data_IF_086063412184
#
_entry.id   IF_086063412184
#
_cell.length_a   1.000
_cell.length_b   1.000
_cell.length_c   1.000
_cell.angle_alpha   90.00
_cell.angle_beta   90.00
_cell.angle_gamma   90.00
#
_symmetry.space_group_name_H-M   'P 1'
#
loop_
_entity.id
_entity.type
_entity.pdbx_description
1 polymer ?
#
# COMPACT_ATOMS: atom_id res chain seq x y z
N UNK A 1 31.04 -30.86 -19.46
CA UNK A 1 31.76 -29.64 -19.70
C UNK A 1 30.83 -28.97 -18.11
N UNK A 2 30.16 -29.06 -17.65
CA UNK A 2 28.86 -28.24 -16.36
C UNK A 2 29.61 -29.36 -15.12
N UNK A 3 29.81 -30.26 -15.22
CA UNK A 3 29.99 -31.38 -13.96
C UNK A 3 31.31 -31.09 -13.54
N UNK A 4 32.43 -30.86 -14.17
CA UNK A 4 33.68 -30.03 -13.81
C UNK A 4 33.77 -28.91 -13.22
N UNK A 5 32.30 -28.41 -13.44
CA UNK A 5 32.93 -26.52 -13.15
C UNK A 5 32.21 -26.21 -11.97
N UNK A 6 31.30 -27.24 -11.52
CA UNK A 6 30.41 -27.13 -10.58
C UNK A 6 31.13 -27.72 -9.16
N UNK A 7 32.24 -28.98 -9.64
CA UNK A 7 32.80 -29.76 -8.44
C UNK A 7 34.10 -28.44 -8.54
N UNK A 8 34.57 -27.63 -9.17
CA UNK A 8 35.76 -26.98 -8.99
C UNK A 8 35.01 -25.62 -7.98
N UNK A 9 33.40 -25.14 -8.19
CA UNK A 9 33.16 -23.99 -7.31
C UNK A 9 32.79 -24.85 -6.06
N UNK A 10 32.78 -25.46 -5.66
CA UNK A 10 32.27 -26.83 -4.56
C UNK A 10 33.37 -26.36 -3.67
N UNK A 11 34.47 -27.14 -4.32
CA UNK A 11 35.79 -26.88 -3.84
C UNK A 11 36.63 -25.82 -3.36
N UNK A 12 36.43 -24.74 -4.31
CA UNK A 12 36.35 -23.23 -3.73
C UNK A 12 36.11 -22.33 -2.47
N UNK A 13 34.43 -22.82 -2.50
CA UNK A 13 33.91 -22.04 -1.50
C UNK A 13 34.19 -23.22 -0.37
N UNK A 14 34.55 -24.56 0.03
CA UNK A 14 34.99 -25.77 1.40
C UNK A 14 36.29 -25.08 1.63
N UNK A 15 37.33 -24.32 0.81
CA UNK A 15 38.11 -24.06 1.02
C UNK A 15 38.28 -22.75 2.06
N UNK A 16 37.49 -21.27 1.33
CA UNK A 16 37.31 -20.57 2.04
C UNK A 16 36.13 -20.84 3.32
N UNK A 17 35.24 -21.98 3.35
CA UNK A 17 34.47 -21.86 4.67
C UNK A 17 35.23 -22.79 5.89
N UNK A 18 36.46 -23.77 5.19
CA UNK A 18 37.32 -24.25 6.26
C UNK A 18 38.54 -23.19 6.40
N UNK A 19 38.61 -22.19 6.21
CA UNK A 19 39.71 -21.50 6.62
C UNK A 19 40.85 -21.48 5.76
N UNK A 20 41.26 -22.64 5.14
CA UNK A 20 42.24 -22.68 4.43
C UNK A 20 42.11 -21.31 3.14
N UNK A 21 41.54 -20.07 2.98
CA UNK A 21 41.41 -19.53 2.32
C UNK A 21 40.75 -18.03 3.07
N UNK A 22 41.84 -16.98 3.28
CA UNK A 22 41.74 -15.91 3.68
C UNK A 22 40.15 -14.72 3.05
N UNK A 23 40.32 -14.72 1.32
CA UNK A 23 39.48 -13.94 0.81
C UNK A 23 38.56 -14.58 -0.53
N UNK A 24 37.41 -14.63 -0.81
CA UNK A 24 37.25 -15.03 -1.65
C UNK A 24 36.48 -14.05 -2.58
N UNK A 25 36.66 -14.42 -3.44
CA UNK A 25 36.37 -13.42 -4.33
C UNK A 25 35.14 -13.87 -5.70
N UNK A 26 34.29 -13.29 -5.34
CA UNK A 26 33.59 -14.11 -6.57
C UNK A 26 32.30 -12.75 -7.29
N UNK A 27 31.75 -13.69 -8.29
CA UNK A 27 30.60 -12.56 -8.74
C UNK A 27 29.41 -12.66 -7.92
N UNK A 28 27.84 -12.50 -8.45
CA UNK A 28 26.91 -12.38 -8.06
C UNK A 28 26.02 -13.82 -7.75
N UNK A 29 27.28 -14.67 -8.21
CA UNK A 29 26.63 -16.17 -7.74
C UNK A 29 26.44 -16.30 -6.36
N UNK A 30 26.67 -15.32 -5.07
CA UNK A 30 27.09 -15.79 -4.30
C UNK A 30 25.47 -15.42 -3.10
N UNK A 31 24.62 -14.82 -4.21
CA UNK A 31 23.42 -14.32 -4.03
C UNK A 31 22.16 -15.74 -3.43
N UNK A 32 22.77 -17.18 -4.35
CA UNK A 32 21.97 -18.00 -3.88
C UNK A 32 22.59 -18.67 -2.42
N UNK A 33 21.65 -18.78 -1.60
CA UNK A 33 21.90 -19.59 -0.40
C UNK A 33 23.06 -19.95 -0.07
N UNK A 34 24.22 -19.74 -0.08
CA UNK A 34 25.42 -20.21 0.44
C UNK A 34 25.86 -19.55 1.89
N UNK A 35 25.38 -20.34 3.12
CA UNK A 35 25.72 -20.05 4.29
C UNK A 35 27.56 -19.68 4.47
N UNK A 36 27.77 -19.00 5.06
CA UNK A 36 29.12 -18.54 5.10
C UNK A 36 29.41 -18.14 6.78
N UNK A 37 29.11 -18.84 7.86
CA UNK A 37 29.58 -18.32 9.31
C UNK A 37 30.53 -17.87 9.38
N UNK A 38 32.07 -17.89 9.49
CA UNK A 38 33.06 -17.27 9.30
C UNK A 38 33.12 -16.02 8.47
N UNK A 39 32.59 -15.67 7.27
CA UNK A 39 32.71 -14.28 6.94
C UNK A 39 31.90 -13.05 7.74
N UNK A 40 33.00 -12.52 8.20
CA UNK A 40 32.54 -11.32 8.71
C UNK A 40 32.59 -9.69 8.44
N UNK A 41 32.91 -9.95 7.15
CA UNK A 41 33.24 -8.53 5.53
C UNK A 41 33.08 -9.29 4.69
N UNK A 42 31.99 -8.48 4.11
CA UNK A 42 31.82 -8.27 2.60
C UNK A 42 32.04 -6.83 1.91
N UNK A 43 32.42 -6.94 0.84
CA UNK A 43 33.22 -5.60 0.13
C UNK A 43 32.26 -6.02 -1.35
N UNK A 44 30.95 -5.36 -1.87
CA UNK A 44 30.76 -5.24 -3.33
C UNK A 44 31.31 -4.08 -3.99
N UNK A 45 32.26 -4.24 -4.96
CA UNK A 45 32.35 -3.43 -5.90
C UNK A 45 30.81 -3.56 -7.19
N UNK A 46 31.13 -1.75 -7.15
CA UNK A 46 30.38 -1.12 -8.29
C UNK A 46 28.87 -1.28 -7.58
N UNK A 47 28.64 -1.10 -6.43
CA UNK A 47 27.41 -1.15 -5.89
C UNK A 47 26.38 -0.31 -6.12
N UNK A 48 26.33 0.79 -6.80
CA UNK A 48 25.94 1.67 -7.91
C UNK A 48 25.02 1.37 -8.73
N UNK A 49 25.60 0.19 -9.75
CA UNK A 49 24.98 -0.74 -10.40
C UNK A 49 24.26 -1.96 -10.08
N UNK A 50 24.03 -1.83 -9.03
CA UNK A 50 23.48 -3.05 -8.13
C UNK A 50 21.93 -2.60 -7.59
N UNK A 51 20.73 -3.90 -7.84
CA UNK A 51 19.31 -3.52 -7.57
C UNK A 51 19.52 -3.62 -5.77
N UNK A 52 18.29 -2.63 -5.22
CA UNK A 52 18.41 -2.42 -4.04
C UNK A 52 18.41 -3.90 -2.79
N UNK A 53 17.10 -4.46 -3.78
CA UNK A 53 16.89 -6.25 -3.21
C UNK A 53 18.55 -7.30 -2.98
N UNK A 54 19.19 -6.90 -4.16
CA UNK A 54 20.46 -7.20 -4.41
C UNK A 54 21.63 -7.20 -3.54
N UNK A 55 21.60 -5.57 -3.24
CA UNK A 55 22.17 -5.04 -2.24
C UNK A 55 22.08 -5.85 -0.59
N UNK A 56 20.52 -6.05 -0.43
CA UNK A 56 19.90 -6.44 0.90
C UNK A 56 20.68 -8.04 0.92
N UNK A 57 20.31 -8.96 -0.12
CA UNK A 57 20.96 -9.99 -0.17
C UNK A 57 22.54 -10.56 0.36
N UNK A 58 23.16 -9.60 -0.33
CA UNK A 58 24.30 -9.60 -0.30
C UNK A 58 24.86 -9.42 1.20
N UNK A 59 24.22 -8.40 1.34
CA UNK A 59 24.39 -7.66 2.94
C UNK A 59 24.15 -8.71 3.96
N UNK A 60 23.41 -9.74 3.87
CA UNK A 60 22.50 -10.50 4.10
C UNK A 60 23.77 -11.89 4.63
N UNK A 61 24.94 -12.14 3.79
CA UNK A 61 25.84 -12.58 4.01
C UNK A 61 26.47 -12.95 5.35
N UNK A 62 26.96 -11.56 5.85
CA UNK A 62 27.23 -11.93 6.69
C UNK A 62 26.78 -11.36 7.97
N UNK A 63 27.53 -11.68 9.26
CA UNK A 63 26.82 -11.26 10.44
C UNK A 63 25.71 -12.35 10.67
N UNK A 64 26.13 -13.26 10.53
CA UNK A 64 25.61 -14.37 11.24
C UNK A 64 26.30 -15.21 12.31
N UNK A 65 26.73 -14.84 13.11
CA UNK A 65 27.44 -14.90 14.73
C UNK A 65 27.05 -13.89 15.34
N UNK A 66 27.75 -13.70 16.14
CA UNK A 66 27.69 -12.78 17.51
C UNK A 66 28.86 -11.71 17.12
N UNK A 67 29.66 -11.97 15.82
CA UNK A 67 30.71 -11.28 15.49
C UNK A 67 30.10 -9.91 15.07
N UNK A 68 30.79 -9.06 14.87
CA UNK A 68 30.05 -7.73 13.95
C UNK A 68 30.63 -7.96 13.01
N UNK A 69 29.52 -7.59 11.81
CA UNK A 69 29.75 -7.54 10.46
C UNK A 69 29.83 -6.28 9.91
N UNK A 70 30.82 -6.43 8.62
CA UNK A 70 30.64 -5.03 8.05
C UNK A 70 30.79 -5.45 6.28
N UNK A 71 29.50 -4.80 5.96
CA UNK A 71 29.29 -4.35 4.33
C UNK A 71 30.07 -3.24 3.99
N UNK A 72 30.96 -3.51 3.23
CA UNK A 72 31.94 -2.11 1.99
C UNK A 72 30.92 -1.96 0.58
N UNK A 73 29.72 -0.86 0.59
CA UNK A 73 29.44 -0.88 -0.58
C UNK A 73 30.35 0.73 -1.62
N UNK A 74 30.89 -0.30 -2.50
CA UNK A 74 31.95 0.79 -2.82
C UNK A 74 31.41 1.02 -4.45
N UNK A 75 31.87 2.47 -4.68
CA UNK A 75 31.66 2.61 -6.56
C UNK A 75 32.89 3.46 -6.86
N UNK A 76 33.15 3.98 -7.63
CA UNK A 76 34.54 4.77 -8.10
C UNK A 76 33.97 6.60 -7.88
N UNK A 77 35.09 6.31 -7.36
CA UNK A 77 35.74 7.83 -6.91
C UNK A 77 35.53 8.65 -8.23
N UNK A 78 34.68 10.29 -7.39
CA UNK A 78 34.54 11.02 -8.44
C UNK A 78 33.67 10.97 -9.60
N UNK A 79 33.24 9.62 -9.29
CA UNK A 79 31.94 9.27 -10.15
C UNK A 79 30.19 9.94 -9.83
N UNK A 80 29.73 10.62 -10.50
CA UNK A 80 28.60 11.40 -10.24
C UNK A 80 27.27 10.26 -10.25
N UNK A 81 26.94 10.05 -9.37
CA UNK A 81 25.45 8.59 -8.82
C UNK A 81 24.06 9.41 -9.48
N UNK A 82 23.30 8.26 -10.10
CA UNK A 82 22.20 8.95 -10.77
C UNK A 82 21.38 8.53 -9.35
N UNK A 83 20.35 9.64 -9.26
CA UNK A 83 19.69 9.78 -8.33
C UNK A 83 19.06 8.39 -7.82
N UNK A 84 18.74 7.37 -9.09
CA UNK A 84 18.44 6.38 -8.20
C UNK A 84 19.50 5.57 -7.82
N UNK A 85 20.28 5.35 -8.08
CA UNK A 85 21.71 4.73 -7.48
C UNK A 85 21.98 5.00 -6.11
N UNK A 86 21.81 6.46 -5.85
CA UNK A 86 21.90 7.48 -4.64
C UNK A 86 20.99 6.57 -3.45
N UNK A 87 19.40 7.12 -4.27
CA UNK A 87 18.60 6.61 -3.02
C UNK A 87 18.74 5.21 -2.48
N UNK A 88 19.03 4.29 -3.42
CA UNK A 88 19.25 2.73 -3.06
C UNK A 88 20.37 2.58 -2.23
N UNK A 89 21.86 3.29 -2.41
CA UNK A 89 22.98 2.99 -1.39
C UNK A 89 22.41 4.47 -0.15
N UNK A 90 21.60 4.97 0.11
CA UNK A 90 21.08 5.41 1.32
C UNK A 90 20.03 4.71 1.54
N UNK A 91 19.20 4.09 1.26
CA UNK A 91 18.52 2.89 1.72
C UNK A 91 19.03 2.21 2.66
N UNK A 92 20.03 1.11 2.08
CA UNK A 92 20.46 0.31 2.40
C UNK A 92 21.32 0.84 3.81
N UNK A 93 21.88 1.84 3.79
CA UNK A 93 22.40 2.18 4.64
C UNK A 93 22.23 2.56 6.17
N UNK A 94 20.35 2.89 5.77
CA UNK A 94 19.40 3.47 6.96
C UNK A 94 18.58 1.97 7.04
N UNK A 95 18.33 0.93 6.39
CA UNK A 95 17.94 -0.61 6.95
C UNK A 95 18.72 -1.67 7.54
N UNK A 96 19.27 -0.85 8.77
CA UNK A 96 20.71 -1.92 9.09
C UNK A 96 20.31 -3.11 10.06
N UNK A 97 18.87 -2.80 10.54
CA UNK A 97 18.24 -4.06 11.36
C UNK A 97 17.48 -5.12 10.42
N UNK A 98 17.92 -6.78 11.26
CA UNK A 98 17.46 -8.06 10.61
C UNK A 98 15.97 -7.43 10.91
N UNK A 99 15.57 -8.55 9.60
CA UNK A 99 14.69 -8.54 9.23
C UNK A 99 13.63 -7.61 8.31
N UNK A 100 14.71 -6.23 7.98
CA UNK A 100 14.17 -5.55 7.11
C UNK A 100 13.63 -5.77 5.87
N UNK A 101 13.85 -6.60 5.52
CA UNK A 101 13.92 -7.18 3.89
C UNK A 101 12.80 -7.05 3.45
N UNK A 102 11.13 -6.42 4.32
CA UNK A 102 9.97 -6.01 3.68
C UNK A 102 10.31 -4.29 3.51
N UNK A 103 10.83 -3.77 4.51
CA UNK A 103 11.27 -2.07 4.49
C UNK A 103 11.98 -1.80 2.87
N UNK A 104 12.93 -3.07 2.72
CA UNK A 104 13.91 -2.67 1.54
C UNK A 104 13.04 -3.03 -0.11
N UNK A 105 12.19 -4.44 0.22
CA UNK A 105 11.65 -4.55 -0.98
C UNK A 105 10.51 -3.59 -1.24
N UNK A 106 9.78 -2.62 -0.31
CA UNK A 106 8.49 -1.60 -0.50
C UNK A 106 9.85 -0.08 -1.14
N UNK A 107 11.08 0.27 -0.34
CA UNK A 107 11.85 1.22 -1.02
C UNK A 107 12.60 0.71 -2.18
N UNK A 108 12.97 0.11 -3.14
CA UNK A 108 12.91 -0.62 -4.30
C UNK A 108 11.95 -0.49 -4.88
N UNK A 109 10.70 -0.58 -4.49
CA UNK A 109 9.38 -0.41 -5.76
C UNK A 109 9.36 1.19 -5.64
N UNK A 110 9.27 1.93 -4.55
CA UNK A 110 9.79 3.36 -4.75
C UNK A 110 10.44 4.54 -5.72
N UNK A 111 11.72 3.80 -5.34
CA UNK A 111 12.29 3.98 -6.16
C UNK A 111 12.74 3.79 -7.45
N UNK A 112 12.18 2.91 -8.22
CA UNK A 112 11.83 2.63 -9.17
C UNK A 112 10.94 2.85 -10.08
N UNK A 113 10.41 4.03 -9.07
CA UNK A 113 8.99 4.87 -9.63
C UNK A 113 7.86 3.64 -10.14
N UNK A 114 6.95 2.82 -9.08
CA UNK A 114 5.99 1.94 -9.80
C UNK A 114 4.92 2.14 -10.51
N UNK A 115 5.51 3.55 -10.69
CA UNK A 115 4.58 4.69 -11.90
C UNK A 115 5.28 4.18 -13.52
N UNK A 116 6.31 3.25 -13.54
CA UNK A 116 6.99 3.36 -15.09
C UNK A 116 6.61 1.54 -15.54
N UNK A 117 5.67 0.93 -14.62
CA UNK A 117 5.48 -0.54 -15.04
C UNK A 117 3.90 -0.54 -15.94
N UNK A 118 3.09 0.61 -15.59
CA UNK A 118 2.07 0.56 -16.45
C UNK A 118 1.61 1.97 -17.20
N UNK A 119 2.51 2.53 -17.72
CA UNK A 119 2.48 4.04 -18.45
C UNK A 119 2.25 5.61 -17.98
N UNK A 120 2.62 6.31 -18.15
CA UNK A 120 3.07 7.79 -17.20
C UNK A 120 1.68 8.63 -17.11
N UNK A 121 0.56 7.70 -17.25
CA UNK A 121 -0.76 8.87 -17.26
C UNK A 121 -1.39 7.82 -15.72
N UNK A 122 -0.91 7.01 -15.71
CA UNK A 122 -1.60 5.33 -14.09
C UNK A 122 -0.85 5.82 -12.96
N UNK A 123 -0.04 6.41 -13.15
CA UNK A 123 0.86 6.26 -12.28
C UNK A 123 0.85 6.82 -10.79
N UNK A 124 -0.15 7.88 -10.51
CA UNK A 124 -0.54 8.52 -9.35
C UNK A 124 -1.24 7.26 -8.69
N UNK A 125 -2.17 7.21 -9.26
CA UNK A 125 -3.55 6.23 -8.47
C UNK A 125 -3.24 5.19 -7.82
N UNK A 126 -2.55 4.32 -8.32
CA UNK A 126 -1.91 2.90 -8.59
C UNK A 126 -1.00 2.56 -7.31
N UNK A 127 -0.86 3.47 -7.15
CA UNK A 127 0.77 3.40 -5.87
C UNK A 127 -0.09 3.60 -4.21
N UNK A 128 -0.79 4.09 -4.29
CA UNK A 128 -1.64 4.10 -2.99
C UNK A 128 -2.79 3.13 -2.63
N UNK A 129 -3.23 2.69 -3.51
CA UNK A 129 -4.36 1.35 -3.45
C UNK A 129 -3.50 0.43 -3.22
N UNK A 130 -2.49 -0.14 -3.98
CA UNK A 130 -1.54 -1.42 -4.09
C UNK A 130 -0.55 -1.18 -2.51
N UNK A 131 -0.41 -0.20 -1.84
CA UNK A 131 0.59 0.08 -0.21
C UNK A 131 -0.91 -0.32 0.84
N UNK A 132 -2.01 0.36 0.65
CA UNK A 132 -3.26 -0.37 1.11
C UNK A 132 -2.93 -1.60 1.28
N UNK A 133 -3.42 -2.30 0.37
CA UNK A 133 -3.62 -3.25 0.27
C UNK A 133 -2.92 -4.64 0.73
N UNK A 134 -1.69 -3.93 0.36
CA UNK A 134 -0.19 -5.15 1.08
C UNK A 134 -0.54 -4.84 2.22
N UNK A 135 -0.46 -3.42 2.78
CA UNK A 135 -0.42 -3.62 4.55
C UNK A 135 -1.19 -4.27 5.05
N UNK A 136 -2.72 -4.34 4.59
CA UNK A 136 -3.87 -5.30 5.19
C UNK A 136 -3.59 -6.87 4.54
N UNK A 137 -3.13 -6.74 3.75
CA UNK A 137 -2.63 -8.48 2.98
C UNK A 137 -1.49 -9.18 4.02
N UNK A 138 -0.65 -8.19 5.05
CA UNK A 138 0.47 -8.85 5.68
C UNK A 138 -0.06 -8.67 7.04
N UNK A 139 -0.84 -7.87 7.15
CA UNK A 139 -1.69 -7.58 8.63
C UNK A 139 -2.44 -9.14 8.90
N UNK A 140 -3.56 -9.34 8.06
CA UNK A 140 -4.22 -10.07 7.87
C UNK A 140 -3.10 -11.78 7.66
N UNK A 141 -1.98 -11.65 7.07
CA UNK A 141 -1.29 -13.45 7.16
C UNK A 141 -0.82 -13.54 8.38
N UNK A 142 -0.34 -12.09 8.99
CA UNK A 142 0.32 -12.24 10.32
C UNK A 142 -0.69 -12.72 11.35
N UNK A 143 -1.92 -12.26 11.41
CA UNK A 143 -2.75 -12.91 12.32
C UNK A 143 -3.18 -13.93 12.13
N UNK A 144 -3.29 -14.48 10.58
CA UNK A 144 -3.51 -15.65 10.39
C UNK A 144 -2.63 -16.82 11.31
N UNK A 145 -1.57 -16.17 11.22
CA UNK A 145 -0.18 -17.22 12.11
C UNK A 145 -0.08 -17.33 13.03
N UNK A 146 -0.91 -16.13 13.91
CA UNK A 146 -1.11 -16.16 15.25
C UNK A 146 -2.69 -17.22 15.38
N UNK A 147 -3.01 -17.47 14.81
CA UNK A 147 -4.42 -18.32 14.57
C UNK A 147 -5.54 -17.56 15.39
N UNK A 148 -5.38 -16.23 14.67
CA UNK A 148 -6.74 -15.29 14.87
C UNK A 148 -7.77 -15.59 13.51
N UNK A 149 -8.41 -15.81 14.10
CA UNK A 149 -9.85 -15.70 13.18
C UNK A 149 -10.07 -14.38 12.60
N UNK A 150 -9.04 -13.92 11.08
CA UNK A 150 -9.16 -13.24 10.30
C UNK A 150 -10.35 -13.48 9.43
N UNK A 151 -11.60 -12.54 9.68
CA UNK A 151 -12.31 -13.06 8.64
C UNK A 151 -12.25 -12.95 6.61
N UNK A 152 -12.66 -13.39 6.12
CA UNK A 152 -12.35 -13.65 4.59
C UNK A 152 -12.29 -12.21 4.26
N UNK A 153 -11.46 -11.89 3.05
CA UNK A 153 -11.84 -10.69 2.46
C UNK A 153 -13.65 -10.67 2.31
N UNK A 154 -14.36 -10.25 2.93
CA UNK A 154 -15.70 -9.19 2.27
C UNK A 154 -15.06 -9.37 0.57
N UNK A 155 -15.76 -9.41 -0.36
CA UNK A 155 -15.47 -9.18 -1.49
C UNK A 155 -15.15 -7.49 -2.21
N UNK A 156 -13.83 -7.17 -2.35
CA UNK A 156 -12.90 -6.40 -2.00
C UNK A 156 -13.93 -5.40 -3.05
N UNK A 157 -14.41 -4.38 -2.37
CA UNK A 157 -15.05 -2.58 -2.87
C UNK A 157 -14.21 -1.99 -4.13
N UNK A 158 -14.52 -2.43 -5.19
CA UNK A 158 -13.93 -1.78 -5.92
C UNK A 158 -13.58 -0.33 -6.31
N UNK A 159 -13.11 0.62 -5.93
CA UNK A 159 -13.32 2.77 -5.73
C UNK A 159 -12.39 2.74 -6.71
N UNK A 160 -12.91 3.03 -7.95
CA UNK A 160 -11.74 3.34 -9.37
C UNK A 160 -12.71 5.54 -9.39
N UNK A 161 -11.91 6.41 -8.68
CA UNK A 161 -12.09 7.64 -8.77
C UNK A 161 -11.31 8.57 -9.31
N UNK A 162 -11.06 9.26 -10.00
CA UNK A 162 -9.98 10.03 -10.79
C UNK A 162 -9.73 11.49 -9.25
N UNK A 163 -8.98 11.03 -8.04
CA UNK A 163 -9.01 11.85 -7.37
C UNK A 163 -7.45 11.51 -6.56
N UNK A 164 -6.61 12.38 -6.62
CA UNK A 164 -5.53 12.65 -5.69
C UNK A 164 -5.95 12.20 -4.86
N UNK A 165 -5.45 11.13 -3.64
CA UNK A 165 -6.06 10.54 -2.27
C UNK A 165 -4.47 9.91 -1.27
N UNK A 166 -3.75 11.24 -0.74
CA UNK A 166 -2.47 10.59 -0.52
C UNK A 166 -2.09 11.13 0.71
N UNK A 167 -1.03 10.92 1.34
CA UNK A 167 -0.34 11.72 2.16
C UNK A 167 0.63 12.48 1.63
N UNK A 168 0.84 13.37 0.82
CA UNK A 168 1.91 14.33 0.64
C UNK A 168 3.50 14.07 1.24
N UNK A 169 4.66 13.77 0.72
CA UNK A 169 6.34 13.90 1.42
C UNK A 169 6.15 15.18 1.90
N UNK A 170 5.92 16.26 1.69
CA UNK A 170 5.61 17.86 1.48
C UNK A 170 5.12 17.84 3.36
N UNK A 171 4.45 17.72 3.38
CA UNK A 171 3.30 17.20 5.05
C UNK A 171 3.40 17.09 6.09
N UNK A 172 3.92 15.33 5.19
CA UNK A 172 4.73 14.38 6.65
C UNK A 172 5.76 13.45 5.71
N UNK A 173 6.76 14.12 6.15
CA UNK A 173 8.21 13.53 5.56
C UNK A 173 8.74 12.70 6.21
N UNK A 174 8.61 12.24 7.95
CA UNK A 174 8.69 10.91 8.22
C UNK A 174 7.93 10.24 7.88
N UNK A 175 8.53 8.74 7.20
CA UNK A 175 7.85 7.81 6.61
C UNK A 175 7.10 6.70 7.63
N UNK A 176 7.50 6.74 9.41
CA UNK A 176 7.19 5.78 10.48
C UNK A 176 5.96 7.07 10.77
N UNK A 177 5.99 8.01 10.92
CA UNK A 177 4.83 8.80 11.22
C UNK A 177 3.03 8.73 10.18
N UNK A 178 3.95 8.74 8.75
CA UNK A 178 3.00 8.98 7.49
C UNK A 178 2.44 7.62 7.83
N UNK A 179 3.18 6.69 7.75
CA UNK A 179 2.01 5.13 7.95
C UNK A 179 1.54 4.92 9.00
N UNK A 180 2.00 5.65 10.17
CA UNK A 180 1.27 5.51 11.47
C UNK A 180 -0.72 6.15 11.26
N UNK A 181 0.13 7.42 10.42
CA UNK A 181 -1.73 8.28 9.82
C UNK A 181 -2.21 7.13 8.74
N UNK A 182 -1.81 6.40 8.08
CA UNK A 182 -2.13 6.01 6.64
C UNK A 182 -2.88 4.67 7.60
N UNK A 183 -2.48 3.90 8.90
CA UNK A 183 -3.14 3.24 9.37
C UNK A 183 -4.38 3.69 9.84
N UNK A 184 -4.67 4.88 10.59
CA UNK A 184 -5.45 5.52 11.25
C UNK A 184 -6.60 6.10 10.02
N UNK A 185 -6.66 6.34 9.26
CA UNK A 185 -7.18 7.17 8.28
C UNK A 185 -7.80 5.56 7.84
N UNK A 186 -7.20 5.00 7.81
CA UNK A 186 -7.86 3.51 7.02
C UNK A 186 -9.06 3.06 8.05
N UNK A 187 -9.06 3.10 9.69
CA UNK A 187 -9.70 2.90 10.09
C UNK A 187 -11.30 3.83 10.73
N UNK A 188 -11.49 4.80 9.69
CA UNK A 188 -12.30 5.71 9.59
C UNK A 188 -13.53 4.92 9.18
N UNK A 189 -14.22 5.44 9.76
CA UNK A 189 -15.67 4.40 9.58
C UNK A 189 -16.92 5.41 9.55
N UNK A 190 -16.78 6.54 10.22
CA UNK A 190 -17.99 7.77 10.44
C UNK A 190 -17.18 9.27 10.20
N UNK A 191 -18.24 10.07 10.38
CA UNK A 191 -18.33 11.27 10.46
C UNK A 191 -16.98 11.86 11.51
N UNK A 192 -17.54 11.33 12.88
CA UNK A 192 -16.60 11.43 14.04
C UNK A 192 -15.15 11.01 14.25
N UNK A 193 -15.39 9.91 13.92
CA UNK A 193 -14.05 9.29 12.84
C UNK A 193 -13.01 10.02 12.44
N UNK A 194 -13.89 10.64 11.51
CA UNK A 194 -12.79 11.63 10.26
C UNK A 194 -12.58 12.92 11.17
N UNK A 195 -13.52 13.33 11.64
CA UNK A 195 -13.20 14.96 12.13
C UNK A 195 -11.82 14.68 13.47
N UNK A 196 -11.97 13.21 14.16
CA UNK A 196 -11.17 13.25 15.39
C UNK A 196 -9.63 13.03 14.35
N UNK A 197 -9.32 12.44 13.38
CA UNK A 197 -8.16 12.55 12.11
C UNK A 197 -7.74 14.11 12.03
N UNK A 198 -8.76 14.07 10.95
CA UNK A 198 -8.50 16.21 10.96
C UNK A 198 -7.83 16.85 11.74
N UNK A 199 -8.84 16.62 13.05
CA UNK A 199 -8.24 17.61 14.19
C UNK A 199 -6.64 17.42 14.84
N UNK A 200 -6.37 15.88 15.03
CA UNK A 200 -5.30 15.53 14.86
C UNK A 200 -4.03 15.88 14.18
N UNK A 201 -4.65 15.68 12.57
CA UNK A 201 -3.31 16.38 11.59
C UNK A 201 -3.66 17.59 11.87
N UNK A 202 -4.32 18.07 11.90
CA UNK A 202 -4.42 20.10 11.77
C UNK A 202 -3.50 19.78 13.38
N UNK A 203 -3.69 19.84 14.27
CA UNK A 203 -2.67 20.33 15.49
C UNK A 203 -0.81 19.53 15.13
N UNK A 204 -0.99 18.41 14.81
CA UNK A 204 0.63 17.82 14.47
C UNK A 204 1.53 18.27 13.45
N UNK A 205 0.35 19.20 12.39
CA UNK A 205 1.14 18.99 11.02
C UNK A 205 1.03 20.29 10.41
N UNK A 206 -0.36 21.14 10.73
CA UNK A 206 -0.84 22.33 10.44
C UNK A 206 -1.85 22.10 9.15
N UNK A 207 -2.32 22.86 7.99
CA UNK A 207 -3.13 22.64 7.42
C UNK A 207 -3.12 21.48 6.36
N UNK A 208 -4.29 21.05 6.19
CA UNK A 208 -4.36 19.75 5.60
C UNK A 208 -4.40 19.96 3.99
N UNK A 209 -3.41 19.08 3.40
CA UNK A 209 -3.60 19.30 1.87
C UNK A 209 -4.79 18.49 1.18
N UNK A 210 -5.62 18.86 0.38
CA UNK A 210 -6.55 18.49 -0.41
C UNK A 210 -6.26 17.10 -0.71
N UNK A 211 -5.02 16.62 -0.86
CA UNK A 211 -5.04 15.11 -1.11
C UNK A 211 -5.14 13.86 0.14
N UNK A 212 -4.86 14.78 1.51
CA UNK A 212 -5.46 13.65 2.93
C UNK A 212 -6.78 13.93 2.93
N UNK A 213 -7.18 15.12 2.51
CA UNK A 213 -8.81 15.44 2.84
C UNK A 213 -9.19 14.11 2.20
N UNK A 214 -9.11 13.89 0.79
CA UNK A 214 -9.61 13.00 -0.17
C UNK A 214 -9.51 11.63 0.14
N UNK A 215 -8.16 11.34 0.75
CA UNK A 215 -7.74 10.10 1.27
C UNK A 215 -8.90 9.80 2.69
N UNK A 216 -9.38 10.52 3.61
CA UNK A 216 -9.96 10.68 4.53
C UNK A 216 -11.12 10.02 3.97
N UNK A 217 -11.77 11.00 3.36
CA UNK A 217 -13.18 10.36 2.62
C UNK A 217 -13.04 9.08 1.81
N UNK A 218 -12.26 8.86 1.05
CA UNK A 218 -12.31 7.65 0.66
C UNK A 218 -12.00 6.61 1.15
N UNK A 219 -11.65 6.79 2.31
CA UNK A 219 -11.36 5.45 3.46
C UNK A 219 -13.24 5.19 3.83
N UNK A 220 -13.14 6.69 4.54
CA UNK A 220 -15.32 6.54 4.73
C UNK A 220 -16.07 5.53 3.78
N UNK A 221 -16.07 6.00 2.62
CA UNK A 221 -16.69 5.77 1.08
C UNK A 221 -15.99 4.30 1.58
N UNK A 222 -15.60 3.77 1.43
CA UNK A 222 -15.06 1.88 1.48
C UNK A 222 -15.94 1.42 2.53
N UNK A 223 -15.46 2.66 3.92
CA UNK A 223 -16.61 2.05 5.41
C UNK A 223 -17.67 1.33 4.97
N UNK A 224 -18.57 3.01 4.78
CA UNK A 224 -20.05 3.26 4.12
C UNK A 224 -20.13 2.08 3.52
N UNK A 225 -19.46 1.68 1.95
CA UNK A 225 -20.16 0.92 0.72
C UNK A 225 -19.83 -0.66 1.35
N UNK A 226 -19.40 -1.03 2.59
CA UNK A 226 -19.20 -2.46 2.97
C UNK A 226 -20.94 -2.63 3.56
N UNK A 227 -21.08 -1.29 4.32
CA UNK A 227 -22.43 -1.58 5.24
C UNK A 227 -23.68 -1.42 4.04
N UNK A 228 -23.18 -1.03 3.08
CA UNK A 228 -24.85 -0.75 2.07
C UNK A 228 -24.80 -1.59 1.18
N UNK A 229 -23.61 -3.10 0.93
CA UNK A 229 -23.36 -3.57 0.19
C UNK A 229 -23.10 -3.24 -1.70
N UNK A 230 -22.45 -2.23 -1.59
CA UNK A 230 -21.68 -1.77 -2.45
C UNK A 230 -20.77 -2.57 -2.99
N UNK A 231 -20.44 -3.27 -4.31
CA UNK A 231 -19.52 -3.84 -5.32
C UNK A 231 -18.67 -3.41 -5.96
N UNK A 232 -18.83 -1.87 -6.93
CA UNK A 232 -18.21 -0.93 -7.32
C UNK A 232 -18.49 0.39 -7.15
N UNK A 233 -17.52 1.09 -7.29
CA UNK A 233 -17.84 2.68 -7.33
C UNK A 233 -16.70 3.37 -8.77
N UNK A 234 -17.16 3.53 -9.64
CA UNK A 234 -16.49 4.26 -10.52
C UNK A 234 -16.75 5.69 -11.52
N UNK A 235 -16.17 6.24 -11.78
CA UNK A 235 -16.66 7.48 -12.86
C UNK A 235 -16.79 7.29 -14.33
N UNK A 236 -17.66 7.58 -14.92
CA UNK A 236 -17.71 7.10 -15.93
C UNK A 236 -18.53 8.50 -16.64
N UNK A 237 -17.80 9.34 -17.93
CA UNK A 237 -18.13 10.43 -18.36
C UNK A 237 -18.44 11.62 -17.62
N UNK A 238 -17.74 11.61 -16.01
CA UNK A 238 -17.79 12.89 -15.35
C UNK A 238 -18.28 12.69 -14.00
N UNK A 239 -19.14 11.59 -14.67
CA UNK A 239 -20.34 10.95 -13.34
C UNK A 239 -19.95 9.47 -12.43
N UNK A 240 -20.11 9.72 -11.41
CA UNK A 240 -20.25 8.49 -10.61
C UNK A 240 -21.30 7.49 -11.07
N UNK A 241 -21.08 6.24 -10.82
CA UNK A 241 -21.82 4.99 -11.39
C UNK A 241 -21.20 4.42 -9.58
N UNK A 242 -22.81 3.88 -8.82
CA UNK A 242 -22.12 2.95 -7.47
C UNK A 242 -22.86 1.69 -7.65
N UNK A 243 -22.23 0.08 -7.63
CA UNK A 243 -23.49 -0.44 -8.31
C UNK A 243 -23.22 -1.40 -6.60
N UNK A 244 -24.42 -2.11 -6.43
CA UNK A 244 -25.17 -2.84 -5.86
C UNK A 244 -24.98 -4.25 -6.07
N UNK A 245 -24.68 -5.32 -4.82
CA UNK A 245 -24.70 -6.53 -4.76
C UNK A 245 -26.19 -7.09 -5.17
N UNK A 246 -26.13 -8.19 -6.33
CA UNK A 246 -27.67 -8.63 -6.55
C UNK A 246 -28.61 -8.54 -5.33
N UNK A 247 -28.10 -9.33 -4.69
CA UNK A 247 -28.58 -9.52 -3.07
C UNK A 247 -29.21 -8.51 -2.08
N UNK A 248 -28.78 -6.73 -2.81
CA UNK A 248 -28.89 -5.93 -1.71
C UNK A 248 -30.06 -4.86 -2.51
N UNK A 249 -31.49 -5.47 -2.14
CA UNK A 249 -32.54 -4.57 -2.57
C UNK A 249 -32.23 -3.16 -1.54
N UNK A 250 -32.06 -2.33 -2.80
CA UNK A 250 -32.07 -0.55 -2.29
C UNK A 250 -33.78 -0.31 -1.66
N UNK A 251 -33.93 -0.63 -0.29
CA UNK A 251 -35.21 0.07 0.08
C UNK A 251 -35.45 1.36 -0.28
N UNK A 252 -37.08 1.39 -0.37
CA UNK A 252 -37.30 2.48 -1.47
C UNK A 252 -37.16 3.55 -0.97
N UNK A 253 -37.48 3.61 0.88
CA UNK A 253 -37.26 4.82 1.97
C UNK A 253 -36.48 5.60 1.66
N UNK A 254 -35.49 4.53 1.31
CA UNK A 254 -33.75 5.14 1.44
C UNK A 254 -33.53 6.16 -0.29
N UNK A 255 -33.80 5.23 -1.02
CA UNK A 255 -33.74 5.83 -2.33
C UNK A 255 -35.14 7.23 -2.42
N UNK A 256 -36.21 7.43 -1.76
CA UNK A 256 -36.77 8.83 -1.36
C UNK A 256 -36.14 9.85 -0.83
N UNK A 257 -35.74 9.13 0.07
CA UNK A 257 -34.47 10.18 0.84
C UNK A 257 -33.20 11.04 -0.28
N UNK A 258 -32.41 9.90 -0.65
CA UNK A 258 -32.06 10.48 -1.67
C UNK A 258 -32.14 11.28 -2.93
N UNK A 259 -33.60 10.95 -3.10
CA UNK A 259 -33.89 11.87 -4.15
C UNK A 259 -34.14 13.34 -3.74
N UNK A 260 -34.57 13.41 -2.81
CA UNK A 260 -34.95 14.49 -1.92
C UNK A 260 -33.88 15.62 -1.46
N UNK A 261 -32.54 14.59 -0.92
CA UNK A 261 -31.46 15.60 -1.07
C UNK A 261 -30.79 16.00 -2.40
N UNK A 262 -30.81 14.84 -3.42
CA UNK A 262 -30.24 15.18 -4.82
C UNK A 262 -30.47 15.66 -5.64
N UNK A 263 -32.17 15.53 -5.80
CA UNK A 263 -33.03 16.25 -6.89
C UNK A 263 -32.48 15.47 -8.39
N UNK A 264 -32.59 16.08 -9.37
CA UNK A 264 -32.35 15.74 -10.76
C UNK A 264 -30.99 15.42 -10.87
N UNK A 265 -30.18 15.54 -9.96
CA UNK A 265 -28.09 15.03 -9.89
C UNK A 265 -27.95 13.74 -9.68
N UNK A 266 -29.49 12.88 -8.93
CA UNK A 266 -28.91 11.23 -9.00
C UNK A 266 -30.03 10.77 -9.92
N UNK A 267 -29.46 9.40 -10.34
CA UNK A 267 -30.53 8.60 -11.20
C UNK A 267 -30.48 7.30 -11.04
N UNK A 268 -31.69 6.08 -10.35
CA UNK A 268 -31.64 5.72 -10.05
C UNK A 268 -31.79 4.47 -11.30
N UNK A 269 -31.20 2.70 -11.17
CA UNK A 269 -31.59 1.90 -12.05
C UNK A 269 -31.68 0.61 -11.03
N UNK A 270 -32.94 -0.38 -11.59
CA UNK A 270 -32.76 -1.59 -10.74
C UNK A 270 -32.91 -2.50 -11.72
N UNK A 271 -33.07 -3.87 -11.46
CA UNK A 271 -32.87 -4.99 -12.10
C UNK A 271 -31.62 -5.81 -11.78
N UNK A 272 -31.39 -6.24 -12.65
CA UNK A 272 -29.91 -7.59 -12.39
C UNK A 272 -28.69 -7.10 -12.08
N UNK A 273 -28.48 -5.77 -12.50
CA UNK A 273 -27.72 -4.96 -11.54
C UNK A 273 -27.70 -3.50 -11.44
N UNK A 274 -28.16 -3.58 -10.19
CA UNK A 274 -28.94 -2.08 -9.44
C UNK A 274 -27.32 -1.50 -9.40
N UNK A 275 -27.94 0.02 -9.80
CA UNK A 275 -26.78 1.05 -9.69
C UNK A 275 -27.49 2.66 -9.26
N UNK A 276 -27.07 3.06 -8.95
CA UNK A 276 -27.06 4.73 -8.61
C UNK A 276 -25.88 5.84 -9.56
N UNK A 277 -26.70 6.70 -10.51
CA UNK A 277 -25.52 7.23 -10.75
C UNK A 277 -25.60 8.92 -10.22
N UNK A 278 -24.33 9.43 -9.72
CA UNK A 278 -24.69 10.84 -9.40
C UNK A 278 -23.84 11.37 -10.13
N UNK A 279 -24.56 12.59 -10.78
CA UNK A 279 -23.99 14.19 -11.41
C UNK A 279 -24.02 14.99 -10.95
N UNK A 280 -22.88 15.21 -10.01
CA UNK A 280 -22.36 16.78 -9.27
C UNK A 280 -21.02 16.95 -9.72
N UNK A 281 -20.74 18.26 -9.28
CA UNK A 281 -19.58 18.81 -9.68
C UNK A 281 -18.09 17.61 -9.08
N UNK A 282 -17.19 17.99 -9.98
CA UNK A 282 -15.73 17.26 -9.06
C UNK A 282 -15.33 17.71 -7.90
N UNK A 283 -15.47 18.92 -7.42
CA UNK A 283 -14.78 19.11 -6.57
C UNK A 283 -16.13 18.91 -4.97
N UNK A 284 -17.36 18.50 -5.34
CA UNK A 284 -18.28 17.67 -4.31
C UNK A 284 -18.34 16.69 -4.86
N UNK A 285 -17.53 15.82 -5.37
CA UNK A 285 -18.06 14.80 -5.28
C UNK A 285 -17.87 13.35 -4.40
N UNK A 286 -16.31 13.49 -3.91
CA UNK A 286 -16.55 12.72 -2.76
C UNK A 286 -17.54 12.99 -1.43
N UNK A 287 -18.04 14.28 -0.82
CA UNK A 287 -18.96 14.53 -0.01
C UNK A 287 -19.80 13.97 -0.53
N UNK A 288 -20.78 14.26 -1.84
CA UNK A 288 -22.00 13.63 -1.78
C UNK A 288 -22.20 11.84 -1.84
N UNK A 289 -20.47 11.46 -2.60
CA UNK A 289 -20.98 9.58 -2.40
C UNK A 289 -21.07 9.72 -0.84
N UNK A 290 -19.74 10.46 0.38
CA UNK A 290 -20.11 9.95 1.36
C UNK A 290 -21.57 10.14 1.88
N UNK A 291 -22.94 11.17 1.74
CA UNK A 291 -23.86 11.40 2.12
C UNK A 291 -24.73 10.62 1.90
N UNK A 292 -24.26 10.15 0.28
CA UNK A 292 -25.29 8.90 -0.59
C UNK A 292 -25.65 8.26 0.59
N UNK A 293 -23.90 7.25 0.75
CA UNK A 293 -23.79 6.23 1.29
C UNK A 293 -24.31 6.25 3.05
N UNK A 294 -24.17 7.70 3.47
CA UNK A 294 -24.90 7.70 4.64
C UNK A 294 -26.37 7.27 4.71
N UNK A 295 -27.00 8.32 3.41
CA UNK A 295 -28.74 8.10 3.94
C UNK A 295 -29.18 6.57 3.29
N UNK A 296 -28.44 6.09 2.94
CA UNK A 296 -28.67 4.62 2.85
C UNK A 296 -28.59 3.59 3.76
N UNK A 297 -27.26 3.87 4.57
CA UNK A 297 -26.71 3.04 5.90
C UNK A 297 -27.89 3.29 6.68
N UNK A 298 -28.45 4.85 7.38
CA UNK A 298 -29.04 4.90 7.93
C UNK A 298 -30.50 4.54 8.32
N UNK A 299 -30.88 4.62 6.57
CA UNK A 299 -32.23 3.84 6.22
C UNK A 299 -32.23 2.43 5.33
N UNK A 300 -31.31 1.84 5.42
CA UNK A 300 -31.28 0.52 5.07
C UNK A 300 -32.57 -0.40 6.01
N UNK A 301 -33.17 -0.39 7.06
CA UNK A 301 -33.78 -0.62 8.14
C UNK A 301 -35.21 -0.66 8.35
N UNK A 302 -35.46 0.62 7.64
CA UNK A 302 -37.00 0.91 7.49
C UNK A 302 -37.57 0.29 6.29
N UNK A 303 -38.62 0.20 6.56
CA UNK A 303 -39.66 -0.82 5.90
C UNK A 303 -40.46 0.91 4.82
N UNK A 304 -41.15 0.39 4.05
CA UNK A 304 -41.99 0.82 3.01
C UNK A 304 -42.62 2.24 3.81
N UNK A 305 -43.14 1.86 4.81
CA UNK A 305 -44.38 2.39 5.77
C UNK A 305 -43.46 3.42 6.85
N UNK A 306 -42.02 3.78 6.41
CA UNK A 306 -41.27 4.45 7.38
C UNK A 306 -41.23 3.88 9.02
N UNK A 307 -41.99 2.77 9.48
CA UNK A 307 -41.27 2.29 10.37
C UNK A 307 -40.00 1.67 10.28
N UNK A 308 -39.19 2.02 12.21
CA UNK A 308 -38.21 1.18 12.11
C UNK A 308 -38.78 0.01 12.67
N UNK A 309 -38.21 -1.09 12.43
CA UNK A 309 -38.19 -2.72 12.74
C UNK A 309 -37.30 -2.23 13.93
N UNK A 310 -38.26 -2.54 15.15
CA UNK A 310 -37.52 -2.59 16.41
C UNK A 310 -37.55 -4.36 16.51
N UNK A 311 -36.36 -4.62 15.95
CA UNK A 311 -35.96 -5.95 16.90
C UNK A 311 -34.85 -5.91 17.52
#
# INVERSE_FOLDING_TARGET
EKSKKEKSLESVMQRFISGDADVLVATTIIESGIDIPNANTIIVIDADKCGLAQLYQLRGRVGRTDKIAYAYLMYQKNKVLTEVAEKRLKAIKEFTEFGSGFKVAMRDLEIRGAGNVLGAEQSGHMMNIGYELYCKLVDDAVRRAKGENVPEPADEINIELDVAANIPNWYIDNETLKLQMYKKIATVSTREDSEEIIDELLDRFGDLPRETLNLIAVSMIRALSGNVGVSNIHEQAGKVVIYFAQDNALKAYALMKASEKFGSTIFFHGGNEPFIRLSVARKERLDSIVDLLEIISDNKDVDNSGSKNLS
#
